data_IF_352066782723
#
_entry.id   IF_352066782723
#
_cell.length_a   1.000
_cell.length_b   1.000
_cell.length_c   1.000
_cell.angle_alpha   90.00
_cell.angle_beta   90.00
_cell.angle_gamma   90.00
#
_symmetry.space_group_name_H-M   'P 1'
#
loop_
_entity.id
_entity.type
_entity.pdbx_description
1 polymer ?
#
# COMPACT_ATOMS: atom_id res chain seq x y z
N UNK A 1 -2.77 -2.11 -20.49
CA UNK A 1 -2.94 -3.40 -19.68
C UNK A 1 -2.22 -4.19 -19.19
N UNK A 2 -1.06 -4.50 -20.72
CA UNK A 2 0.16 -4.67 -20.21
C UNK A 2 1.39 -3.96 -19.39
N UNK A 3 1.13 -2.35 -20.03
CA UNK A 3 1.96 -1.53 -19.33
C UNK A 3 1.67 -1.51 -17.62
N UNK A 4 0.27 -1.91 -17.01
CA UNK A 4 0.06 -1.69 -16.04
C UNK A 4 0.61 -2.81 -15.12
N UNK A 5 0.37 -3.97 -15.52
CA UNK A 5 1.34 -5.45 -14.98
C UNK A 5 2.63 -5.30 -15.06
N UNK A 6 3.19 -4.57 -15.40
CA UNK A 6 4.58 -4.49 -15.64
C UNK A 6 5.54 -3.05 -14.35
N UNK A 7 4.28 -1.96 -14.66
CA UNK A 7 4.73 -1.15 -13.53
C UNK A 7 4.22 -1.74 -12.08
N UNK A 8 3.54 -2.18 -12.36
CA UNK A 8 3.03 -3.17 -10.85
C UNK A 8 4.63 -4.01 -10.41
N UNK A 9 4.61 -4.95 -10.77
CA UNK A 9 5.78 -5.59 -11.12
C UNK A 9 7.36 -4.54 -10.71
N UNK A 10 7.45 -3.49 -11.22
CA UNK A 10 8.42 -2.94 -11.47
C UNK A 10 8.57 -2.23 -9.86
N UNK A 11 7.13 -1.91 -9.40
CA UNK A 11 7.47 -1.31 -8.31
C UNK A 11 7.26 -2.06 -7.07
N UNK A 12 6.27 -3.45 -6.79
CA UNK A 12 6.54 -4.33 -5.90
C UNK A 12 6.31 -5.79 -6.53
N UNK A 13 6.57 -6.51 -5.82
CA UNK A 13 6.72 -7.33 -6.17
C UNK A 13 5.26 -8.41 -6.33
N UNK A 14 4.75 -8.95 -7.15
CA UNK A 14 3.08 -9.27 -7.64
C UNK A 14 2.62 -10.20 -6.25
N UNK A 15 3.38 -11.04 -5.56
CA UNK A 15 3.44 -11.86 -4.26
C UNK A 15 3.16 -10.78 -2.99
N UNK A 16 3.75 -10.17 -3.15
CA UNK A 16 3.83 -8.65 -1.87
C UNK A 16 2.17 -8.19 -1.98
N UNK A 17 1.91 -7.72 -3.50
CA UNK A 17 0.39 -6.86 -3.79
C UNK A 17 -0.63 -7.86 -3.38
N UNK A 18 -0.41 -9.19 -4.22
CA UNK A 18 -1.36 -9.96 -3.57
C UNK A 18 -1.20 -10.31 -2.14
N UNK A 19 -0.38 -10.66 -1.39
CA UNK A 19 -0.83 -10.75 0.12
C UNK A 19 -1.66 -9.39 0.73
N UNK A 20 -1.08 -8.08 0.44
CA UNK A 20 -2.32 -7.23 0.55
C UNK A 20 -3.16 -6.62 0.50
N UNK A 21 -3.43 -7.33 -1.06
CA UNK A 21 -4.73 -7.35 -1.50
C UNK A 21 -5.99 -8.12 -0.17
N UNK A 22 -5.05 -9.41 0.08
CA UNK A 22 -6.20 -10.74 1.00
C UNK A 22 -6.05 -10.29 2.13
N UNK A 23 -5.20 -9.67 2.73
CA UNK A 23 -5.13 -8.66 3.82
C UNK A 23 -6.40 -7.68 4.26
N UNK A 24 -6.19 -7.11 3.34
CA UNK A 24 -6.94 -6.04 3.35
C UNK A 24 -8.42 -6.41 3.00
N UNK A 25 -8.67 -7.15 2.50
CA UNK A 25 -9.95 -7.88 2.14
C UNK A 25 -10.80 -8.42 2.89
N UNK A 26 -9.56 -9.19 3.90
CA UNK A 26 -9.94 -10.00 5.12
C UNK A 26 -10.57 -9.05 6.34
N UNK A 27 -10.26 -8.21 6.21
CA UNK A 27 -9.92 -6.72 7.51
C UNK A 27 -10.83 -5.82 7.01
N UNK A 28 -11.55 -6.07 5.84
CA UNK A 28 -12.96 -4.80 5.47
C UNK A 28 -12.23 -3.40 5.02
N UNK A 29 -10.90 -3.35 4.84
CA UNK A 29 -10.54 -2.16 4.24
C UNK A 29 -11.39 -1.87 3.14
N UNK A 30 -11.06 -0.44 2.42
CA UNK A 30 -11.93 0.47 1.47
C UNK A 30 -11.50 0.32 0.35
N UNK A 31 -9.70 1.06 0.80
CA UNK A 31 -8.73 1.10 -0.16
C UNK A 31 -7.39 1.20 0.19
N UNK A 32 -6.51 0.70 -0.50
CA UNK A 32 -5.45 0.63 -0.12
C UNK A 32 -4.14 1.31 -1.25
N UNK A 33 -3.51 2.33 -1.19
CA UNK A 33 -2.78 2.87 -1.94
C UNK A 33 -1.58 3.07 -1.89
N UNK A 34 -0.52 2.87 -3.01
CA UNK A 34 0.85 2.53 -2.82
C UNK A 34 1.49 4.22 -2.83
N UNK A 35 2.70 4.70 -1.95
CA UNK A 35 2.80 5.77 -2.41
C UNK A 35 4.76 5.91 -2.16
N UNK A 36 5.22 7.04 -1.93
CA UNK A 36 6.33 6.75 -1.90
C UNK A 36 7.26 6.74 -2.84
N UNK A 37 8.74 6.42 -2.48
CA UNK A 37 9.46 5.60 -3.39
C UNK A 37 9.24 4.73 -4.32
N UNK A 38 8.73 3.88 -4.08
CA UNK A 38 8.16 2.89 -4.83
C UNK A 38 7.10 3.62 -5.41
N UNK A 39 5.91 4.04 -5.64
CA UNK A 39 5.27 4.61 -6.27
C UNK A 39 5.99 5.42 -7.43
N UNK A 40 6.80 6.44 -7.32
CA UNK A 40 7.29 7.22 -8.13
C UNK A 40 8.66 6.29 -8.86
N UNK A 41 8.77 5.09 -8.64
CA UNK A 41 9.58 4.30 -9.67
C UNK A 41 10.90 4.36 -9.38
N UNK A 42 11.42 5.50 -7.77
CA UNK A 42 12.50 5.62 -7.51
C UNK A 42 13.18 4.74 -6.28
N UNK A 43 12.63 3.88 -6.61
CA UNK A 43 13.03 2.86 -5.57
C UNK A 43 14.38 1.26 -5.69
N UNK A 44 14.90 1.52 -4.49
CA UNK A 44 15.75 -0.05 -4.43
C UNK A 44 14.89 -1.03 -3.95
N UNK A 45 15.58 -2.02 -4.53
CA UNK A 45 15.23 -3.59 -3.41
C UNK A 45 15.01 -3.42 -2.13
N UNK A 46 15.43 -2.55 -1.37
CA UNK A 46 15.29 -2.43 0.02
C UNK A 46 14.34 -0.70 0.19
N UNK A 47 14.37 -0.41 -0.29
CA UNK A 47 12.94 0.50 -0.24
C UNK A 47 11.92 0.04 0.87
N UNK A 48 11.46 0.81 1.33
CA UNK A 48 10.25 0.35 2.36
C UNK A 48 9.08 0.62 1.49
N UNK A 49 8.18 -0.16 2.19
CA UNK A 49 6.91 -0.19 1.32
C UNK A 49 5.82 0.81 2.24
N UNK A 50 5.86 1.82 1.19
CA UNK A 50 4.91 2.86 2.17
C UNK A 50 2.90 2.91 1.65
N UNK A 51 2.37 2.47 2.24
CA UNK A 51 1.03 2.62 1.66
C UNK A 51 -0.23 2.98 2.79
N UNK A 52 -1.25 3.71 2.47
CA UNK A 52 -1.73 4.55 2.44
C UNK A 52 -3.26 3.85 2.81
N UNK A 53 -4.30 3.55 3.94
CA UNK A 53 -4.89 2.75 4.40
C UNK A 53 -6.26 3.48 3.98
N UNK A 54 -7.87 3.30 3.72
CA UNK A 54 -8.82 4.14 4.08
C UNK A 54 -9.92 2.81 4.55
N UNK A 55 -10.27 3.00 5.46
CA UNK A 55 -11.21 2.29 6.08
C UNK A 55 -11.37 1.82 7.88
N UNK A 56 -12.33 1.40 8.42
CA UNK A 56 -12.86 1.71 9.70
C UNK A 56 -11.27 0.59 10.81
N UNK A 57 -11.33 -0.71 10.24
CA UNK A 57 -10.61 -1.79 10.68
C UNK A 57 -9.19 -1.38 10.72
N UNK A 58 -8.75 -0.19 10.40
CA UNK A 58 -7.08 0.65 10.47
C UNK A 58 -6.22 -0.74 11.63
N UNK A 59 -6.70 -1.01 12.82
CA UNK A 59 -5.53 -1.66 13.39
C UNK A 59 -5.65 -2.68 13.28
N UNK A 60 -6.56 -3.64 12.97
CA UNK A 60 -6.56 -4.81 12.62
C UNK A 60 -6.02 -5.45 11.25
N UNK A 61 -5.98 -3.80 10.50
CA UNK A 61 -4.93 -4.16 9.09
C UNK A 61 -3.73 -4.58 9.03
N UNK A 62 -3.37 -3.15 10.24
CA UNK A 62 -2.01 -2.66 10.28
C UNK A 62 -1.48 -3.96 11.28
N UNK A 63 -2.18 -4.57 11.84
CA UNK A 63 -1.15 -5.87 12.89
C UNK A 63 -0.81 -6.91 11.74
N UNK A 64 -2.32 -7.31 11.04
CA UNK A 64 -2.13 -8.06 10.62
C UNK A 64 -1.22 -8.37 9.07
N UNK A 65 -0.60 -6.96 8.20
CA UNK A 65 0.35 -6.81 7.88
C UNK A 65 1.65 -7.28 7.98
N UNK A 66 1.64 -6.28 9.36
CA UNK A 66 2.82 -7.02 10.49
C UNK A 66 3.65 -7.92 10.50
N UNK A 67 2.40 -8.91 10.81
CA UNK A 67 2.51 -10.31 11.28
C UNK A 67 2.80 -11.20 10.50
N UNK A 68 2.02 -10.99 9.30
CA UNK A 68 1.31 -12.21 8.09
C UNK A 68 1.99 -11.88 7.08
N UNK A 69 2.46 -10.80 6.29
CA UNK A 69 3.27 -10.39 5.17
C UNK A 69 4.75 -11.18 5.08
N UNK A 70 4.37 -11.81 3.98
CA UNK A 70 5.98 -12.61 3.71
C UNK A 70 6.71 -12.00 3.08
N UNK A 71 7.69 -11.02 4.02
CA UNK A 71 8.57 -9.96 3.89
C UNK A 71 9.26 -9.89 4.44
N UNK A 72 10.54 -9.22 4.19
CA UNK A 72 11.77 -8.73 4.90
C UNK A 72 11.75 -7.17 5.00
N UNK A 73 10.86 -6.81 4.34
CA UNK A 73 10.76 -5.23 3.75
C UNK A 73 10.16 -4.89 4.83
N UNK A 74 10.25 -3.63 5.16
CA UNK A 74 9.83 -2.73 6.76
C UNK A 74 8.49 -2.35 6.00
N UNK A 75 7.53 -1.99 6.56
CA UNK A 75 5.64 -1.22 6.05
C UNK A 75 5.87 -0.32 6.74
N UNK A 76 5.29 0.77 6.44
CA UNK A 76 5.23 2.32 6.71
C UNK A 76 3.60 2.84 6.11
N UNK A 77 2.66 2.65 7.23
CA UNK A 77 0.81 2.08 7.28
C UNK A 77 0.30 3.46 7.81
N UNK A 78 0.34 4.06 6.59
CA UNK A 78 -0.91 5.56 7.25
C UNK A 78 -2.51 5.67 7.06
N UNK A 79 -2.89 5.70 8.77
CA UNK A 79 -4.29 5.26 8.20
C UNK A 79 -4.72 6.66 8.01
N UNK A 80 -5.55 6.94 6.63
CA UNK A 80 -6.16 7.98 6.11
C UNK A 80 -6.94 8.69 7.02
N UNK A 81 -7.74 8.06 7.55
CA UNK A 81 -8.95 8.59 8.64
C UNK A 81 -8.37 9.70 9.89
N UNK A 82 -7.28 9.47 9.80
CA UNK A 82 -6.99 10.01 11.48
C UNK A 82 -6.12 11.07 11.36
N UNK A 83 -6.11 12.04 10.09
CA UNK A 83 -5.81 13.44 9.96
C UNK A 83 -4.24 13.40 9.18
N UNK A 84 -4.12 13.41 8.31
CA UNK A 84 -2.96 13.21 7.62
C UNK A 84 -2.89 14.79 7.16
N UNK A 85 -1.29 14.92 7.14
CA UNK A 85 -0.77 16.35 6.60
C UNK A 85 -1.08 16.76 5.22
N UNK A 86 -1.53 18.15 4.76
CA UNK A 86 -2.24 18.36 3.65
C UNK A 86 -0.78 18.31 2.51
N UNK A 87 0.69 17.92 2.79
CA UNK A 87 1.86 17.61 2.53
C UNK A 87 1.83 16.42 2.03
N UNK A 88 1.03 14.98 3.10
CA UNK A 88 1.22 13.86 2.37
C UNK A 88 0.25 13.57 1.42
N UNK A 89 -0.88 14.25 1.95
CA UNK A 89 -2.71 13.71 0.90
C UNK A 89 -2.00 14.44 -0.51
N UNK A 90 -1.50 15.42 -0.44
CA UNK A 90 -0.79 16.29 -2.20
C UNK A 90 -0.31 15.21 -2.66
N UNK A 91 0.63 14.30 -1.94
CA UNK A 91 2.09 13.24 -2.66
C UNK A 91 1.32 11.75 -3.04
N UNK A 92 0.22 11.88 -1.71
CA UNK A 92 -0.60 10.67 -1.98
C UNK A 92 -1.86 9.96 -3.48
N UNK A 93 -2.47 11.60 -3.45
CA UNK A 93 -3.11 12.11 -4.73
C UNK A 93 -2.24 11.95 -5.89
N UNK A 94 -1.14 12.99 -5.78
CA UNK A 94 -0.35 13.19 -7.22
C UNK A 94 0.05 11.90 -7.44
N UNK A 95 0.94 11.13 -7.15
CA UNK A 95 1.71 10.05 -6.98
C UNK A 95 1.67 8.29 -6.63
N UNK A 96 0.21 8.05 -6.07
CA UNK A 96 -0.10 6.63 -5.38
C UNK A 96 -0.76 5.94 -6.49
N UNK A 97 -0.28 5.06 -5.93
CA UNK A 97 -1.06 3.96 -6.74
C UNK A 97 -1.86 2.86 -6.19
N UNK A 98 -3.09 2.60 -6.64
CA UNK A 98 -4.25 1.76 -5.88
C UNK A 98 -3.89 0.35 -6.22
N UNK A 99 -3.77 -0.19 -5.15
CA UNK A 99 -3.33 -1.46 -4.81
C UNK A 99 -4.30 -1.99 -4.65
N UNK A 100 -5.82 -2.13 -3.78
CA UNK A 100 -6.85 -2.75 -3.81
C UNK A 100 -7.62 -1.95 -3.35
N UNK A 101 -8.76 -1.45 -3.75
CA UNK A 101 -10.59 -1.41 -3.30
C UNK A 101 -11.39 -2.21 -3.58
N UNK A 102 -12.32 -2.12 -2.36
CA UNK A 102 -13.53 -2.59 -1.83
C UNK A 102 -14.51 -2.42 -2.94
N UNK A 103 -15.13 -3.96 -3.58
CA UNK A 103 -16.32 -3.79 -4.55
C UNK A 103 -17.76 -2.90 -3.73
#
# INVERSE_FOLDING_TARGET
MLISEKKTKTMLPDRICREIRDIARKNNIDKVFLFGSRARGMHTERSDIDIAVYGENFQDFYWDIKENAHTLLMFDIVDMKSGISDVLMDEIERDGVLLYEKD
#
